data_IF_329401813805
#
_entry.id   IF_329401813805
#
_cell.length_a   1.000
_cell.length_b   1.000
_cell.length_c   1.000
_cell.angle_alpha   90.00
_cell.angle_beta   90.00
_cell.angle_gamma   90.00
#
_symmetry.space_group_name_H-M   'P 1'
#
loop_
_entity.id
_entity.type
_entity.pdbx_description
1 polymer ?
#
# COMPACT_ATOMS: atom_id res chain seq x y z
N UNK A 1 -13.81 8.07 32.50
CA UNK A 1 -14.57 7.84 31.84
C UNK A 1 -15.03 8.05 30.34
N UNK A 2 -14.03 8.11 29.17
CA UNK A 2 -13.82 8.42 27.93
C UNK A 2 -15.67 7.87 27.26
N UNK A 3 -16.10 8.85 27.01
CA UNK A 3 -16.89 8.40 26.17
C UNK A 3 -17.19 7.30 24.56
N UNK A 4 -17.57 6.40 24.90
CA UNK A 4 -17.61 5.19 23.80
C UNK A 4 -18.28 5.73 22.93
N UNK A 5 -18.21 6.92 21.96
CA UNK A 5 -19.31 7.04 21.03
C UNK A 5 -18.80 6.39 19.70
N UNK A 6 -19.26 5.74 19.20
CA UNK A 6 -19.68 4.89 18.08
C UNK A 6 -18.54 5.09 16.95
N UNK A 7 -17.22 4.73 17.00
CA UNK A 7 -16.58 4.91 15.72
C UNK A 7 -17.34 5.76 14.14
N UNK A 8 -17.25 6.90 14.01
CA UNK A 8 -17.82 7.68 12.66
C UNK A 8 -16.79 7.34 11.86
N UNK A 9 -17.17 6.98 10.36
CA UNK A 9 -16.61 6.93 9.05
C UNK A 9 -15.89 7.98 8.83
N UNK A 10 -16.54 8.81 8.97
CA UNK A 10 -16.21 10.21 8.13
C UNK A 10 -14.92 10.55 9.37
N UNK A 11 -15.17 10.36 10.84
CA UNK A 11 -14.05 11.25 11.73
C UNK A 11 -12.74 9.82 11.22
N UNK A 12 -12.84 8.42 11.14
CA UNK A 12 -11.80 7.68 10.69
C UNK A 12 -11.07 8.06 9.38
N UNK A 13 -11.94 8.69 7.98
CA UNK A 13 -11.36 9.25 6.95
C UNK A 13 -10.39 10.74 7.36
N UNK A 14 -11.03 11.24 8.20
CA UNK A 14 -10.22 12.86 8.64
C UNK A 14 -8.92 12.40 9.18
N UNK A 15 -9.12 11.15 10.21
CA UNK A 15 -7.57 10.47 10.82
C UNK A 15 -6.46 9.97 9.76
N UNK A 16 -7.77 9.01 8.83
CA UNK A 16 -6.73 8.95 7.72
C UNK A 16 -5.58 9.26 7.11
N UNK A 17 -6.53 10.46 6.49
CA UNK A 17 -6.10 11.64 5.53
C UNK A 17 -5.19 12.22 6.04
N UNK A 18 -5.07 13.04 7.16
CA UNK A 18 -4.57 13.37 8.26
C UNK A 18 -3.00 12.47 8.46
N UNK A 19 -3.13 11.13 9.01
CA UNK A 19 -2.37 10.08 9.46
C UNK A 19 -1.03 9.85 7.96
N UNK A 20 -2.22 9.53 6.87
CA UNK A 20 -1.09 8.92 5.79
C UNK A 20 -0.86 10.22 4.55
N UNK A 21 -1.30 10.99 4.66
CA UNK A 21 -0.74 12.25 3.93
C UNK A 21 -0.63 13.46 4.66
N UNK A 22 0.23 14.28 3.84
CA UNK A 22 0.81 15.88 3.60
C UNK A 22 -0.55 16.30 3.85
N UNK A 23 -2.05 16.50 3.91
CA UNK A 23 -2.24 17.21 3.50
C UNK A 23 -2.78 17.93 5.10
N UNK A 24 -2.90 19.29 5.08
CA UNK A 24 -3.14 19.82 6.86
C UNK A 24 -4.36 19.68 7.35
N UNK A 25 -5.04 18.75 7.82
CA UNK A 25 -6.38 18.28 8.35
C UNK A 25 -6.33 18.51 9.92
N UNK A 26 -6.95 19.25 10.41
CA UNK A 26 -7.07 19.64 11.82
C UNK A 26 -7.88 18.09 12.23
N UNK A 27 -7.29 17.43 13.18
CA UNK A 27 -7.49 15.96 13.73
C UNK A 27 -7.88 16.57 15.44
N UNK A 28 -8.87 15.63 16.18
CA UNK A 28 -8.82 15.82 17.84
C UNK A 28 -8.68 14.02 18.01
N UNK A 29 -8.14 14.03 19.13
CA UNK A 29 -8.11 12.35 19.34
C UNK A 29 -9.04 11.31 18.79
N UNK A 30 -10.50 11.54 19.25
CA UNK A 30 -11.66 10.95 18.32
C UNK A 30 -11.37 10.69 16.96
N UNK A 31 -10.65 11.43 16.10
CA UNK A 31 -10.25 11.11 14.68
C UNK A 31 -9.36 10.04 14.92
N UNK A 32 -8.24 9.67 15.55
CA UNK A 32 -7.51 8.72 15.32
C UNK A 32 -7.87 7.63 15.81
N UNK A 33 -8.86 7.48 17.14
CA UNK A 33 -9.74 6.58 17.78
C UNK A 33 -10.41 5.64 16.97
N UNK A 34 -11.19 6.39 15.31
CA UNK A 34 -11.85 6.34 14.77
C UNK A 34 -11.25 5.20 13.84
N UNK A 35 -10.27 5.95 13.66
CA UNK A 35 -9.53 5.39 12.39
C UNK A 35 -8.73 4.06 12.96
N UNK A 36 -8.19 3.73 13.90
CA UNK A 36 -7.84 2.54 14.10
C UNK A 36 -8.77 1.57 14.76
N UNK A 37 -10.46 1.90 14.71
CA UNK A 37 -11.39 1.40 14.78
C UNK A 37 -12.26 0.43 13.55
N UNK A 38 -11.92 1.61 12.59
CA UNK A 38 -12.01 1.34 11.20
C UNK A 38 -11.13 1.50 10.17
N UNK A 39 -9.94 0.52 10.45
CA UNK A 39 -8.63 0.87 9.66
C UNK A 39 -9.19 -0.27 8.35
N UNK A 40 -10.25 -1.26 8.22
CA UNK A 40 -10.80 -1.45 6.93
C UNK A 40 -11.31 -0.51 6.06
N UNK A 41 -10.80 0.93 6.05
CA UNK A 41 -11.60 1.72 5.20
C UNK A 41 -10.11 2.37 4.52
N UNK A 42 -8.77 1.80 5.11
CA UNK A 42 -7.48 2.59 4.39
C UNK A 42 -7.70 1.96 2.97
N UNK A 43 -8.31 1.37 2.01
CA UNK A 43 -8.30 1.04 0.67
C UNK A 43 -8.32 2.61 0.18
N UNK A 44 -9.38 3.06 0.47
CA UNK A 44 -9.85 4.48 0.46
C UNK A 44 -8.77 5.63 0.30
N UNK A 45 -7.63 5.58 0.73
CA UNK A 45 -6.45 5.96 1.05
C UNK A 45 -5.49 5.37 -0.14
N UNK A 46 -5.89 4.64 -0.52
CA UNK A 46 -5.06 3.75 -1.67
C UNK A 46 -5.83 4.45 -3.16
N UNK A 47 -6.78 4.34 -3.10
CA UNK A 47 -7.62 5.23 -4.29
C UNK A 47 -7.61 6.78 -4.11
N UNK A 48 -6.98 7.31 -3.40
CA UNK A 48 -6.32 8.63 -3.72
C UNK A 48 -5.17 8.36 -3.91
N UNK A 49 -4.20 7.82 -3.44
CA UNK A 49 -2.72 7.72 -3.76
C UNK A 49 -2.72 7.05 -5.29
N UNK A 50 -3.09 5.66 -5.70
CA UNK A 50 -3.61 5.65 -7.03
C UNK A 50 -4.30 6.77 -8.13
N UNK A 51 -5.06 7.37 -7.92
CA UNK A 51 -5.41 8.77 -8.64
C UNK A 51 -4.57 9.39 -8.49
N UNK A 52 -4.00 10.16 -7.72
CA UNK A 52 -2.82 10.94 -7.48
C UNK A 52 -1.69 10.30 -8.35
N UNK A 53 -0.79 9.08 -8.37
CA UNK A 53 0.11 8.56 -9.11
C UNK A 53 -0.27 8.24 -10.56
N UNK A 54 -1.28 7.71 -10.62
CA UNK A 54 -1.80 7.84 -12.15
C UNK A 54 -1.48 9.55 -12.91
N UNK A 55 -2.60 10.22 -12.66
CA UNK A 55 -2.52 11.57 -12.83
C UNK A 55 -1.07 12.15 -13.28
N UNK A 56 -0.16 11.94 -12.31
CA UNK A 56 1.00 12.18 -12.09
C UNK A 56 2.23 11.83 -13.23
N UNK A 57 2.11 10.41 -13.66
CA UNK A 57 2.61 9.76 -14.34
C UNK A 57 2.24 10.13 -15.82
N UNK A 58 0.72 10.00 -15.72
CA UNK A 58 0.31 10.01 -17.07
C UNK A 58 0.88 11.48 -18.08
N UNK A 59 0.63 12.32 -17.17
CA UNK A 59 0.96 14.02 -17.42
C UNK A 59 2.08 14.54 -17.63
N UNK A 60 3.71 13.65 -16.55
CA UNK A 60 4.58 13.87 -16.84
C UNK A 60 4.98 12.76 -17.79
N UNK A 61 4.30 11.55 -18.39
CA UNK A 61 5.17 10.82 -19.54
C UNK A 61 4.78 11.16 -20.82
N UNK A 62 3.90 12.39 -20.24
CA UNK A 62 3.37 12.66 -22.13
C UNK A 62 4.52 13.99 -22.26
N UNK A 63 4.98 14.92 -21.69
CA UNK A 63 5.81 15.81 -21.52
C UNK A 63 7.67 15.38 -21.49
N UNK A 64 7.68 14.59 -20.73
CA UNK A 64 9.10 13.86 -20.30
C UNK A 64 8.76 12.40 -20.91
N UNK A 65 10.07 11.56 -20.77
CA UNK A 65 10.28 9.98 -20.77
C UNK A 65 9.85 9.00 -19.69
N UNK A 66 9.13 7.94 -19.85
CA UNK A 66 8.75 7.11 -18.75
C UNK A 66 9.91 6.91 -17.59
N UNK A 67 11.06 6.72 -18.22
CA UNK A 67 12.04 7.21 -16.87
C UNK A 67 12.23 8.40 -15.71
N UNK A 68 11.78 9.58 -16.27
CA UNK A 68 11.46 10.46 -15.93
C UNK A 68 10.34 10.41 -14.77
N UNK A 69 8.91 10.31 -15.40
CA UNK A 69 7.54 10.15 -15.03
C UNK A 69 7.83 8.55 -13.97
N UNK A 70 8.58 8.06 -14.18
CA UNK A 70 8.20 6.89 -13.16
C UNK A 70 9.23 7.27 -11.88
N UNK A 71 10.47 7.75 -11.55
CA UNK A 71 11.24 8.48 -10.77
C UNK A 71 10.67 9.45 -10.01
N UNK A 72 9.86 10.63 -10.84
CA UNK A 72 9.18 11.34 -9.92
C UNK A 72 8.04 11.09 -9.55
N UNK A 73 7.34 10.25 -10.05
CA UNK A 73 5.83 10.01 -9.48
C UNK A 73 5.75 8.84 -8.40
N UNK A 74 7.34 7.99 -8.52
CA UNK A 74 7.33 7.66 -6.86
C UNK A 74 8.08 8.11 -5.77
N UNK A 75 8.58 9.42 -6.84
CA UNK A 75 9.04 10.52 -5.56
C UNK A 75 7.72 11.17 -4.54
N UNK A 76 6.95 12.07 -5.21
CA UNK A 76 6.07 12.42 -4.97
C UNK A 76 5.00 11.42 -3.96
N UNK A 77 5.06 10.14 -4.86
CA UNK A 77 4.02 9.46 -3.72
C UNK A 77 4.58 9.16 -2.48
N UNK A 78 5.91 9.06 -2.42
CA UNK A 78 6.28 8.73 -1.00
C UNK A 78 6.81 10.05 0.14
N UNK A 79 7.24 11.06 -0.99
CA UNK A 79 6.74 12.18 -0.19
C UNK A 79 5.27 12.57 0.59
N UNK A 80 4.53 12.42 -0.65
CA UNK A 80 2.88 12.35 -0.09
C UNK A 80 3.07 11.86 1.25
N UNK A 81 2.90 11.38 1.63
CA UNK A 81 2.91 10.01 3.08
C UNK A 81 4.61 10.01 3.97
N UNK A 82 5.36 10.96 3.94
CA UNK A 82 6.36 11.25 4.55
C UNK A 82 7.51 10.66 4.50
N UNK A 83 7.34 9.63 3.44
CA UNK A 83 8.23 8.58 2.95
C UNK A 83 8.04 7.08 4.40
N UNK A 84 6.96 7.22 4.96
CA UNK A 84 6.58 7.06 6.21
C UNK A 84 6.40 5.36 5.94
N UNK A 85 5.98 4.77 5.06
CA UNK A 85 6.02 3.37 4.28
C UNK A 85 7.43 2.89 4.29
N UNK A 86 8.14 3.73 3.41
CA UNK A 86 9.54 3.48 3.45
C UNK A 86 10.56 3.05 4.33
N UNK A 87 10.24 4.27 5.90
CA UNK A 87 11.27 4.03 6.50
C UNK A 87 10.50 2.27 7.20
N UNK A 88 9.62 2.34 7.41
CA UNK A 88 9.21 1.40 8.16
C UNK A 88 9.62 -0.46 7.05
N UNK A 89 9.98 -0.11 6.09
CA UNK A 89 10.68 -0.59 4.79
C UNK A 89 12.10 -1.26 5.34
N UNK A 90 12.71 -0.05 5.09
CA UNK A 90 13.87 -0.06 6.15
C UNK A 90 14.18 -0.57 7.75
N UNK A 91 13.35 -0.51 8.81
CA UNK A 91 13.26 -0.77 9.82
C UNK A 91 12.90 -2.00 9.76
N UNK A 92 12.12 -2.69 8.57
CA UNK A 92 12.24 -4.37 9.32
C UNK A 92 12.90 -5.04 7.97
N UNK A 93 13.76 -4.31 7.25
CA UNK A 93 14.96 -4.98 6.53
C UNK A 93 16.16 -5.24 7.55
N UNK A 94 16.30 -3.83 8.15
CA UNK A 94 17.47 -4.51 9.67
C UNK A 94 16.76 -5.29 10.42
N UNK A 95 15.79 -5.24 10.91
CA UNK A 95 15.22 -6.05 12.05
C UNK A 95 15.60 -7.76 11.75
N UNK A 96 15.27 -8.29 10.30
CA UNK A 96 15.13 -9.15 9.71
C UNK A 96 16.35 -9.90 8.76
N UNK A 97 17.25 -9.07 8.77
CA UNK A 97 18.62 -9.36 8.93
C UNK A 97 19.47 -9.80 9.81
N UNK A 98 19.43 -9.37 10.89
CA UNK A 98 20.06 -9.93 12.63
C UNK A 98 20.08 -11.43 12.52
N UNK A 99 21.14 -12.05 13.08
CA UNK A 99 21.05 -13.06 13.47
C UNK A 99 20.61 -13.05 15.21
N UNK A 100 19.62 -14.25 15.49
CA UNK A 100 19.59 -13.89 16.75
C UNK A 100 18.29 -14.25 17.69
N UNK A 101 18.12 -13.73 18.79
CA UNK A 101 16.64 -14.31 19.00
C UNK A 101 15.76 -13.17 18.86
N UNK A 102 14.54 -13.01 19.11
CA UNK A 102 13.26 -12.38 18.82
C UNK A 102 13.63 -11.03 19.22
N UNK A 103 14.03 -11.03 21.10
CA UNK A 103 14.69 -9.80 20.99
C UNK A 103 15.58 -8.85 20.61
N UNK A 104 16.45 -9.53 19.51
CA UNK A 104 17.58 -9.08 18.93
C UNK A 104 17.36 -8.50 17.27
N UNK A 105 15.89 -8.93 16.71
CA UNK A 105 15.18 -8.54 15.64
C UNK A 105 14.72 -7.54 16.07
N UNK A 106 13.53 -7.06 17.37
CA UNK A 106 13.01 -6.04 17.89
C UNK A 106 14.16 -4.87 18.17
N UNK A 107 15.40 -5.07 18.38
CA UNK A 107 16.33 -4.01 18.64
C UNK A 107 16.54 -3.76 17.77
N UNK A 108 16.80 -4.23 16.62
CA UNK A 108 17.69 -4.08 15.32
C UNK A 108 16.09 -3.12 14.67
N UNK A 109 14.94 -3.41 14.52
CA UNK A 109 13.89 -2.83 13.99
C UNK A 109 13.53 -1.46 14.52
N UNK A 110 14.05 -1.27 15.98
CA UNK A 110 14.18 0.09 16.66
C UNK A 110 14.99 0.97 17.01
N UNK A 111 16.22 0.70 15.93
CA UNK A 111 17.70 1.05 15.69
C UNK A 111 17.45 2.33 14.98
N UNK A 112 18.11 3.80 15.65
CA UNK A 112 17.82 4.53 14.83
C UNK A 112 18.43 4.96 13.76
N UNK A 113 19.95 4.00 13.63
CA UNK A 113 20.80 4.15 12.62
C UNK A 113 20.36 2.68 11.49
N UNK A 114 20.51 3.26 10.33
CA UNK A 114 20.35 2.46 9.21
C UNK A 114 21.51 1.51 8.95
N UNK A 115 21.08 0.22 8.94
CA UNK A 115 22.32 -0.85 8.92
C UNK A 115 22.25 -1.01 7.38
N UNK A 116 22.84 -1.88 6.77
CA UNK A 116 23.06 -2.62 5.69
C UNK A 116 22.11 -3.51 5.27
N UNK A 117 20.95 -4.40 5.97
CA UNK A 117 19.96 -4.62 5.37
C UNK A 117 18.77 -3.93 5.25
N UNK A 118 18.15 -2.92 6.35
CA UNK A 118 17.73 -1.51 5.70
C UNK A 118 18.16 -1.19 4.46
N UNK A 119 19.22 -0.27 4.43
CA UNK A 119 19.61 -0.14 3.37
C UNK A 119 19.43 -0.89 2.38
N UNK A 120 19.79 -2.09 1.81
CA UNK A 120 19.27 -2.90 0.51
C UNK A 120 17.83 -3.28 0.24
N UNK A 121 17.33 -3.62 1.78
CA UNK A 121 15.67 -3.49 1.87
C UNK A 121 15.22 -2.61 0.87
N UNK A 122 15.15 -1.27 1.44
CA UNK A 122 14.91 0.04 0.96
C UNK A 122 15.44 0.21 -0.29
N UNK A 123 16.50 -0.12 -0.83
CA UNK A 123 17.12 0.50 -2.34
C UNK A 123 16.19 -0.55 -3.21
N UNK A 124 16.26 -1.93 -2.72
CA UNK A 124 15.90 -3.16 -3.87
C UNK A 124 13.90 -2.78 -3.98
N UNK A 125 13.44 -2.42 -3.16
CA UNK A 125 11.70 -2.04 -3.19
C UNK A 125 11.94 -0.85 -3.70
N UNK A 126 12.79 0.26 -4.39
CA UNK A 126 12.09 1.42 -4.49
C UNK A 126 13.04 0.97 -6.29
N UNK A 127 14.01 0.40 -6.41
CA UNK A 127 14.71 0.01 -7.74
C UNK A 127 13.33 -0.73 -8.55
N UNK A 128 12.77 -2.15 -7.48
CA UNK A 128 12.10 -3.08 -8.18
C UNK A 128 10.61 -2.03 -8.74
N UNK A 129 9.95 -1.37 -8.35
CA UNK A 129 8.76 -0.50 -8.26
C UNK A 129 9.17 0.30 -8.73
N UNK A 130 10.51 0.79 -9.29
CA UNK A 130 10.64 2.18 -10.51
C UNK A 130 11.03 1.03 -12.10
N UNK A 131 11.57 0.29 -11.71
CA UNK A 131 11.42 -0.84 -12.95
C UNK A 131 10.17 -1.52 -13.10
N UNK A 132 9.11 -1.44 -12.79
CA UNK A 132 7.91 -2.23 -12.76
C UNK A 132 7.23 -0.63 -13.00
N UNK A 133 7.53 0.25 -12.87
CA UNK A 133 6.82 1.95 -13.16
C UNK A 133 7.38 1.58 -14.81
N UNK A 134 8.62 2.13 -15.13
CA UNK A 134 9.07 2.25 -16.46
C UNK A 134 8.99 0.90 -17.40
N UNK A 135 8.61 0.18 -17.04
CA UNK A 135 8.10 -0.83 -18.23
C UNK A 135 6.34 -0.89 -18.17
N UNK A 136 5.77 0.40 -17.81
CA UNK A 136 4.56 0.50 -18.13
C UNK A 136 4.23 1.96 -18.63
N UNK A 137 3.62 1.85 -20.10
CA UNK A 137 3.64 3.32 -20.56
C UNK A 137 1.90 3.76 -19.89
N UNK A 138 1.11 4.70 -20.58
CA UNK A 138 0.70 5.47 -19.40
C UNK A 138 -0.87 4.76 -19.43
N UNK A 139 -1.46 3.72 -20.34
CA UNK A 139 -2.38 3.59 -20.25
C UNK A 139 -2.37 2.10 -19.27
N UNK A 140 -0.89 1.38 -19.70
CA UNK A 140 -0.89 0.07 -18.53
C UNK A 140 -0.70 0.95 -16.83
N UNK A 141 -0.03 2.29 -16.65
CA UNK A 141 -0.35 2.76 -15.01
C UNK A 141 -1.04 2.87 -14.84
N UNK A 142 -2.59 3.62 -15.81
CA UNK A 142 -4.23 3.77 -15.43
C UNK A 142 -4.41 2.54 -14.75
N UNK A 143 -4.39 1.61 -15.55
CA UNK A 143 -5.04 0.34 -14.94
C UNK A 143 -4.12 0.03 -13.52
N UNK A 144 -2.86 -0.53 -13.94
CA UNK A 144 -2.00 -0.83 -12.84
C UNK A 144 -1.41 -0.76 -11.77
N UNK A 145 -1.00 0.86 -11.95
CA UNK A 145 -0.19 1.71 -11.08
C UNK A 145 -1.52 2.43 -10.27
N UNK A 146 -2.65 2.88 -10.33
CA UNK A 146 -3.73 3.20 -9.78
C UNK A 146 -3.93 1.88 -8.96
N UNK A 147 -4.47 0.62 -9.14
CA UNK A 147 -4.91 -0.74 -8.75
C UNK A 147 -3.98 -0.82 -7.99
N UNK A 148 -2.72 -0.52 -8.15
CA UNK A 148 -1.65 -1.60 -6.85
C UNK A 148 -1.66 -0.44 -5.30
N UNK A 149 -1.90 0.62 -5.69
CA UNK A 149 -2.13 1.35 -4.60
C UNK A 149 -3.43 1.06 -3.64
N UNK A 150 -4.20 0.47 -4.33
CA UNK A 150 -5.71 0.08 -3.96
C UNK A 150 -5.07 -1.33 -3.05
N UNK A 151 -4.58 -1.77 -3.63
CA UNK A 151 -4.23 -3.45 -3.25
C UNK A 151 -3.14 -3.24 -2.52
N UNK A 152 -2.29 -2.09 -2.18
CA UNK A 152 -1.22 -2.48 -1.45
C UNK A 152 -1.82 -1.61 0.10
N UNK A 153 -2.74 -1.37 0.03
CA UNK A 153 -4.02 -1.06 1.47
C UNK A 153 -4.37 -2.05 1.70
N UNK A 154 -5.25 -2.89 1.40
CA UNK A 154 -5.64 -4.06 1.30
C UNK A 154 -5.14 -4.93 1.86
N UNK A 155 -3.30 -5.24 1.56
CA UNK A 155 -2.76 -6.15 2.07
C UNK A 155 -2.36 -5.54 3.24
N UNK A 156 -2.28 -4.45 3.78
CA UNK A 156 -2.20 -4.11 5.25
C UNK A 156 -3.23 -4.49 6.09
N UNK A 157 -4.48 -4.39 5.72
CA UNK A 157 -5.25 -4.52 6.23
C UNK A 157 -5.50 -6.12 6.45
N UNK A 158 -5.15 -7.25 5.40
CA UNK A 158 -4.74 -8.63 5.54
C UNK A 158 -3.46 -8.55 6.69
N UNK A 159 -2.84 -8.00 6.60
CA UNK A 159 -1.37 -8.38 7.73
C UNK A 159 -2.27 -7.45 9.01
N UNK A 160 -2.80 -6.39 9.27
CA UNK A 160 -3.50 -6.06 10.13
C UNK A 160 -4.41 -7.19 11.07
N UNK A 161 -4.95 -8.17 10.10
CA UNK A 161 -6.31 -9.05 10.36
C UNK A 161 -5.81 -10.66 10.96
N UNK A 162 -4.40 -10.72 10.17
CA UNK A 162 -3.91 -11.83 10.88
C UNK A 162 -2.42 -12.08 11.76
N UNK A 163 -2.46 -10.16 12.25
CA UNK A 163 -1.11 -10.30 13.23
C UNK A 163 -1.36 -10.00 14.75
N UNK A 164 -0.53 -10.60 15.35
CA UNK A 164 -0.43 -10.25 16.92
C UNK A 164 -0.24 -8.20 16.87
N UNK A 165 -0.95 -7.57 17.57
CA UNK A 165 -1.11 -6.45 17.87
C UNK A 165 0.14 -5.92 18.90
N UNK A 166 1.24 -4.92 17.70
CA UNK A 166 2.39 -4.52 18.71
C UNK A 166 1.80 -3.07 19.58
N UNK A 167 2.94 -2.27 20.09
CA UNK A 167 2.98 -1.36 20.98
C UNK A 167 2.16 -0.11 19.79
N UNK A 168 2.29 1.07 20.84
CA UNK A 168 1.74 1.97 19.85
C UNK A 168 0.61 2.34 18.91
N UNK A 169 0.18 3.40 18.08
CA UNK A 169 -1.01 3.51 17.40
C UNK A 169 -1.30 2.66 16.61
N UNK A 170 -0.57 2.17 15.72
CA UNK A 170 -0.94 1.30 14.02
C UNK A 170 -1.13 -0.20 15.12
N UNK A 171 -0.57 -0.15 16.64
CA UNK A 171 -0.86 -1.36 17.69
C UNK A 171 -2.34 -1.78 17.39
N UNK A 172 -2.98 -0.76 17.75
CA UNK A 172 -4.54 -0.27 18.15
C UNK A 172 -5.24 -0.56 16.90
N UNK A 173 -4.23 -0.12 15.98
CA UNK A 173 -5.16 -0.12 14.06
C UNK A 173 -5.34 -2.06 14.53
N UNK A 174 -4.39 -2.53 14.51
CA UNK A 174 -4.16 -3.82 14.19
C UNK A 174 -5.06 -5.08 15.55
N UNK A 175 -5.19 -4.09 16.72
CA UNK A 175 -6.16 -4.83 17.74
C UNK A 175 -7.62 -4.45 17.23
N UNK A 176 -7.79 -3.61 16.77
CA UNK A 176 -9.27 -3.33 15.95
C UNK A 176 -9.75 -3.89 15.08
N UNK A 177 -8.68 -4.83 13.98
CA UNK A 177 -8.93 -5.04 12.95
C UNK A 177 -9.18 -6.81 12.74
N UNK A 178 -9.86 -7.12 12.24
CA UNK A 178 -10.21 -8.87 12.95
C UNK A 178 -10.59 -9.45 10.97
N UNK A 179 -10.99 -10.40 10.92
CA UNK A 179 -11.18 -11.30 9.56
C UNK A 179 -12.75 -10.66 9.06
N UNK A 180 -13.38 -10.00 9.82
CA UNK A 180 -14.84 -9.21 9.45
C UNK A 180 -14.03 -8.35 9.20
N UNK A 181 -13.42 -7.38 9.39
CA UNK A 181 -12.56 -6.21 9.18
C UNK A 181 -11.75 -6.38 7.80
N UNK A 182 -11.51 -7.44 7.82
CA UNK A 182 -10.40 -7.75 5.99
C UNK A 182 -11.89 -8.09 5.31
N UNK A 183 -13.19 -8.74 5.50
CA UNK A 183 -13.99 -8.99 4.82
C UNK A 183 -14.83 -7.54 4.03
N UNK A 184 -15.01 -6.55 4.76
CA UNK A 184 -15.37 -5.50 4.62
C UNK A 184 -14.34 -4.82 3.90
N UNK A 185 -13.09 -4.67 4.11
CA UNK A 185 -11.96 -4.12 3.37
C UNK A 185 -11.78 -4.55 1.98
N UNK A 186 -11.65 -6.02 2.08
CA UNK A 186 -11.85 -6.23 0.77
C UNK A 186 -13.23 -6.38 -0.66
N UNK A 187 -14.11 -6.23 -0.17
CA UNK A 187 -15.84 -5.69 -0.42
C UNK A 187 -15.13 -4.51 -1.03
N UNK A 188 -14.87 -3.26 -0.16
CA UNK A 188 -14.65 -2.20 -0.67
C UNK A 188 -13.72 -2.04 -1.97
N UNK A 189 -12.47 -2.91 -1.41
CA UNK A 189 -11.88 -3.28 -2.57
C UNK A 189 -12.38 -3.42 -3.89
N UNK A 190 -12.86 -4.06 -3.99
CA UNK A 190 -13.43 -4.74 -5.45
C UNK A 190 -14.04 -3.78 -5.45
N UNK A 191 -14.95 -2.96 -4.92
CA UNK A 191 -16.19 -1.73 -5.36
C UNK A 191 -14.83 -0.81 -5.68
N UNK A 192 -13.98 -0.60 -5.12
CA UNK A 192 -13.01 0.69 -5.78
C UNK A 192 -12.36 0.06 -6.93
N UNK A 193 -11.76 -0.64 -7.28
CA UNK A 193 -11.35 -1.63 -7.91
C UNK A 193 -12.24 -0.97 -9.38
N UNK A 194 -13.80 -2.53 -9.28
CA UNK A 194 -14.61 -1.80 -10.24
C UNK A 194 -15.07 -0.33 -10.72
N UNK A 195 -14.93 0.33 -9.68
CA UNK A 195 -15.12 2.11 -10.42
C UNK A 195 -14.03 2.60 -11.15
N UNK A 196 -12.95 2.40 -10.43
CA UNK A 196 -11.73 2.81 -11.16
C UNK A 196 -11.07 2.07 -12.68
N UNK A 197 -11.46 0.62 -12.60
CA UNK A 197 -11.30 0.02 -14.09
C UNK A 197 -12.77 0.87 -15.14
N UNK A 198 -13.38 0.84 -14.18
CA UNK A 198 -14.44 1.77 -15.51
C UNK A 198 -14.30 2.88 -15.95
N UNK A 199 -14.17 3.81 -14.86
CA UNK A 199 -13.48 5.34 -15.98
C UNK A 199 -12.35 4.94 -15.92
N UNK A 200 -10.96 3.88 -15.93
CA UNK A 200 -9.85 4.36 -16.79
C UNK A 200 -10.75 3.10 -18.14
N UNK A 201 -11.13 2.57 -18.31
CA UNK A 201 -11.73 2.24 -19.83
C UNK A 201 -12.19 2.98 -20.49
N UNK A 202 -13.25 4.38 -19.53
CA UNK A 202 -13.83 5.57 -20.24
C UNK A 202 -12.34 6.35 -21.04
N UNK A 203 -11.42 6.90 -19.89
CA UNK A 203 -10.35 7.55 -20.17
C UNK A 203 -9.55 7.19 -21.69
N UNK A 204 -9.76 6.02 -21.26
CA UNK A 204 -8.45 5.16 -22.52
C UNK A 204 -9.45 5.07 -23.69
N UNK A 205 -10.66 4.81 -23.92
CA UNK A 205 -11.15 4.50 -25.13
C UNK A 205 -11.85 6.68 -25.85
N UNK A 206 -12.13 7.20 -24.75
CA UNK A 206 -12.49 8.07 -25.35
C UNK A 206 -11.77 9.95 -25.38
N UNK A 207 -10.56 9.23 -24.84
CA UNK A 207 -9.67 10.38 -24.24
C UNK A 207 -8.17 10.55 -25.07
N UNK A 208 -7.68 9.09 -25.16
CA UNK A 208 -6.51 8.25 -25.55
C UNK A 208 -6.99 8.18 -26.78
N UNK A 209 -8.25 7.22 -26.93
CA UNK A 209 -8.07 6.70 -28.53
C UNK A 209 -7.75 5.46 -28.63
N UNK A 210 -7.11 4.42 -27.31
CA UNK A 210 -6.50 3.57 -27.57
C UNK A 210 -7.51 2.70 -26.77
N UNK A 211 -7.49 1.05 -27.22
CA UNK A 211 -8.27 -0.08 -26.77
C UNK A 211 -7.70 -0.31 -25.74
N UNK A 212 -8.66 -1.48 -24.86
CA UNK A 212 -8.69 -1.96 -23.95
C UNK A 212 -8.40 -3.43 -23.95
N UNK A 213 -7.50 -3.68 -23.32
CA UNK A 213 -7.13 -5.52 -23.13
C UNK A 213 -7.84 -6.12 -22.31
N UNK A 214 -8.30 -7.17 -22.33
CA UNK A 214 -9.00 -8.07 -21.25
C UNK A 214 -7.76 -8.69 -20.37
N UNK A 215 -6.58 -8.38 -20.64
CA UNK A 215 -5.86 -8.92 -19.59
C UNK A 215 -5.21 -7.53 -18.41
N UNK A 216 -5.93 -6.85 -18.34
CA UNK A 216 -6.00 -5.44 -17.48
C UNK A 216 -6.81 -6.01 -16.50
N UNK A 217 -8.33 -6.33 -16.41
CA UNK A 217 -9.11 -7.36 -15.68
C UNK A 217 -8.61 -8.08 -15.24
N UNK A 218 -7.79 -9.10 -15.90
CA UNK A 218 -7.46 -10.54 -15.32
C UNK A 218 -6.56 -10.14 -14.38
N UNK A 219 -5.64 -9.32 -14.97
CA UNK A 219 -4.29 -9.00 -13.87
C UNK A 219 -4.82 -8.43 -12.53
N UNK A 220 -6.01 -7.23 -12.79
CA UNK A 220 -6.14 -6.65 -11.38
C UNK A 220 -6.96 -7.90 -10.45
N UNK A 221 -7.75 -8.83 -10.76
CA UNK A 221 -8.40 -9.90 -10.06
C UNK A 221 -7.18 -10.95 -9.34
N UNK A 222 -6.00 -10.85 -9.99
CA UNK A 222 -4.92 -11.59 -9.55
C UNK A 222 -4.29 -11.08 -8.86
N UNK A 223 -4.00 -9.65 -8.70
CA UNK A 223 -3.26 -8.65 -7.81
C UNK A 223 -4.65 -8.55 -6.55
N UNK A 224 -5.70 -9.00 -6.50
CA UNK A 224 -6.37 -8.97 -5.38
C UNK A 224 -6.27 -9.85 -4.95
N UNK A 225 -6.29 -11.17 -5.43
CA UNK A 225 -6.11 -12.47 -4.65
C UNK A 225 -4.24 -12.07 -3.53
N UNK A 226 -3.41 -11.87 -4.57
CA UNK A 226 -1.82 -11.17 -4.24
C UNK A 226 -1.84 -10.76 -3.26
N UNK A 227 -2.39 -10.10 -3.02
CA UNK A 227 -2.82 -8.86 -1.58
C UNK A 227 -3.17 -9.34 -0.53
N UNK A 228 -4.35 -10.22 -0.32
CA UNK A 228 -5.19 -10.51 0.84
C UNK A 228 -3.30 -11.67 1.13
N UNK A 229 -2.87 -12.73 0.19
CA UNK A 229 -2.12 -13.72 0.58
C UNK A 229 -0.69 -13.09 1.01
N UNK A 230 -0.29 -12.09 0.65
CA UNK A 230 0.99 -10.82 0.79
C UNK A 230 0.89 -10.64 2.02
N UNK A 231 -0.19 -10.19 2.54
CA UNK A 231 -0.53 -9.10 4.05
C UNK A 231 -0.37 -10.66 5.10
N UNK A 232 -0.95 -11.65 4.49
CA UNK A 232 -0.65 -12.78 5.41
C UNK A 232 0.56 -13.60 5.69
N UNK A 233 0.98 -13.51 4.48
CA UNK A 233 2.32 -13.82 4.62
C UNK A 233 3.95 -13.08 5.25
N UNK A 234 3.54 -11.85 4.90
CA UNK A 234 4.06 -10.50 6.14
C UNK A 234 3.90 -10.36 7.68
N UNK A 235 2.54 -10.93 8.08
CA UNK A 235 1.94 -10.83 9.30
C UNK A 235 2.35 -12.17 9.96
N UNK A 236 2.71 -13.29 9.17
CA UNK A 236 3.63 -14.60 9.80
C UNK A 236 4.96 -14.55 10.14
N UNK A 237 5.67 -13.62 9.22
CA UNK A 237 7.35 -13.48 8.99
C UNK A 237 6.80 -12.41 10.22
N UNK A 238 6.28 -11.40 10.52
CA UNK A 238 6.42 -10.47 11.65
C UNK A 238 6.35 -11.16 12.89
N UNK A 239 5.49 -12.18 13.14
CA UNK A 239 5.02 -12.53 14.65
C UNK A 239 6.25 -13.91 14.32
N UNK A 240 6.87 -14.28 13.62
CA UNK A 240 8.28 -15.16 13.43
C UNK A 240 8.87 -14.42 14.26
N UNK A 241 9.73 -13.29 14.03
CA UNK A 241 10.77 -12.33 14.00
C UNK A 241 10.65 -11.40 15.03
N UNK A 242 9.57 -10.87 15.25
CA UNK A 242 9.03 -9.79 15.68
C UNK A 242 8.14 -9.81 17.06
N UNK A 243 7.41 -11.15 16.88
CA UNK A 243 5.93 -11.42 17.92
C UNK A 243 5.27 -10.39 17.49
N UNK A 244 5.20 -9.03 16.50
CA UNK A 244 3.92 -8.38 16.33
C UNK A 244 3.85 -8.05 15.07
N UNK A 245 2.74 -7.32 14.83
CA UNK A 245 2.57 -6.52 13.92
C UNK A 245 2.40 -4.94 14.30
N UNK A 246 3.32 -3.87 13.96
CA UNK A 246 2.84 -2.31 14.00
C UNK A 246 3.13 -1.69 13.09
N UNK A 247 3.53 -0.32 12.95
CA UNK A 247 3.55 0.50 11.99
C UNK A 247 4.77 0.24 11.21
N UNK A 248 5.97 -0.12 11.57
CA UNK A 248 7.03 -0.83 10.41
C UNK A 248 6.54 -1.88 9.94
N UNK A 249 5.69 -3.14 9.74
CA UNK A 249 5.43 -3.86 9.79
C UNK A 249 4.23 -3.87 8.77
N UNK A 250 3.54 -2.50 8.94
CA UNK A 250 2.18 -2.27 8.24
C UNK A 250 2.77 -1.39 6.75
N UNK A 251 3.67 -0.61 7.22
CA UNK A 251 4.46 0.25 5.88
C UNK A 251 5.28 -0.70 5.34
N UNK A 252 6.14 -1.67 5.29
CA UNK A 252 6.73 -2.98 4.52
C UNK A 252 5.39 -3.83 4.03
N UNK A 253 4.44 -3.80 4.66
CA UNK A 253 3.70 -4.53 3.88
C UNK A 253 3.15 -3.84 2.62
N UNK A 254 3.06 -2.35 3.01
CA UNK A 254 2.39 -1.47 1.93
C UNK A 254 3.11 -1.51 0.83
N UNK A 255 4.66 -1.20 1.23
CA UNK A 255 5.73 -1.23 -0.42
C UNK A 255 6.04 -2.38 -1.02
N UNK A 256 6.03 -3.18 -0.17
CA UNK A 256 6.32 -4.65 -0.46
C UNK A 256 5.01 -5.11 -1.60
N UNK A 257 3.82 -5.20 -0.90
CA UNK A 257 2.70 -5.79 -1.54
C UNK A 257 2.62 -4.79 -3.08
N UNK A 258 2.96 -3.44 -3.16
CA UNK A 258 2.67 -2.77 -4.23
C UNK A 258 3.72 -3.48 -5.29
N UNK A 259 5.12 -3.58 -5.33
CA UNK A 259 5.88 -4.25 -5.87
C UNK A 259 5.24 -5.98 -6.34
N UNK A 260 5.27 -6.63 -5.73
CA UNK A 260 4.67 -8.25 -5.63
C UNK A 260 3.29 -8.02 -6.52
N UNK A 261 2.41 -7.12 -6.22
CA UNK A 261 0.80 -7.14 -7.21
C UNK A 261 1.13 -6.56 -8.50
N UNK A 262 2.06 -5.73 -8.14
CA UNK A 262 2.82 -4.98 -10.01
C UNK A 262 3.30 -5.74 -10.86
N UNK A 263 4.02 -7.01 -9.91
CA UNK A 263 5.11 -7.70 -10.88
C UNK A 263 4.05 -8.66 -11.52
N UNK A 264 3.06 -9.46 -10.96
CA UNK A 264 2.50 -9.99 -10.92
C UNK A 264 0.84 -9.72 -11.94
N UNK A 265 0.47 -8.39 -11.87
CA UNK A 265 0.03 -7.72 -12.92
C UNK A 265 0.44 -7.94 -14.37
N UNK A 266 2.09 -7.41 -14.23
CA UNK A 266 2.84 -7.38 -15.30
C UNK A 266 3.24 -8.48 -16.25
N UNK A 267 3.44 -9.17 -15.39
CA UNK A 267 3.40 -10.95 -15.98
C UNK A 267 2.69 -11.38 -16.67
N UNK A 268 1.19 -11.14 -16.35
CA UNK A 268 -0.37 -11.74 -16.55
C UNK A 268 -0.39 -10.93 -17.60
N UNK A 269 -0.20 -9.32 -17.92
CA UNK A 269 -0.39 -8.62 -19.14
C UNK A 269 0.53 -9.22 -20.40
N UNK A 270 1.65 -9.50 -20.26
CA UNK A 270 3.20 -10.12 -21.22
C UNK A 270 2.47 -11.42 -21.59
N UNK A 271 2.00 -12.26 -20.58
CA UNK A 271 1.60 -13.89 -20.83
C UNK A 271 0.57 -13.75 -21.86
N UNK A 272 -0.70 -12.66 -21.60
CA UNK A 272 -1.85 -12.97 -22.15
C UNK A 272 -1.44 -12.35 -23.82
N UNK A 273 -0.32 -11.33 -23.85
CA UNK A 273 0.08 -10.99 -25.22
C UNK A 273 0.86 -11.77 -26.54
N UNK A 274 1.01 -13.16 -25.70
CA UNK A 274 1.96 -14.27 -26.02
C UNK A 274 1.21 -15.10 -27.10
#
# INVERSE_FOLDING_TARGET
MTDESKPSVLCALKGMFSFFTMIPINIEQKHMDSMNRCFWLVPVVGLFYGIFAAVAFVLLNEYTTTFIAAAVTMFLVAAMNRFLHLDGTIDIGDGLTVAGKQEDHVRALKDTLIGAGGMATGLFVVLLTFSEYVSMGSVTFLFFGLSAEILARNAQVSAAAFGTPGNGMAGDSVRFTDKKSLLFSSILTVILLALSYLACMVITKQVLERTVEDAYLIGIIIGFFISIIWGFFISRIAEKNFGMVNGDVLGATNETSRVIVLFCMIVTLMLMRL
#
